data_IF_960492248060
#
_entry.id   IF_960492248060
#
_cell.length_a   1.000
_cell.length_b   1.000
_cell.length_c   1.000
_cell.angle_alpha   90.00
_cell.angle_beta   90.00
_cell.angle_gamma   90.00
#
_symmetry.space_group_name_H-M   'P 1'
#
loop_
_entity.id
_entity.type
_entity.pdbx_description
1 polymer ?
#
# COMPACT_ATOMS: atom_id res chain seq x y z
N UNK A 1 24.69 -4.67 54.42
CA UNK A 1 25.22 -4.70 53.24
C UNK A 1 25.11 -5.62 52.23
N UNK A 2 23.68 -6.58 52.21
CA UNK A 2 23.82 -7.85 51.17
C UNK A 2 22.47 -8.06 50.31
N UNK A 3 21.78 -6.93 50.47
CA UNK A 3 20.69 -6.99 49.63
C UNK A 3 20.31 -6.33 48.47
N UNK A 4 21.10 -5.34 47.78
CA UNK A 4 21.50 -4.43 46.76
C UNK A 4 22.18 -4.93 45.47
N UNK A 5 22.61 -6.05 45.93
CA UNK A 5 23.54 -6.86 44.65
C UNK A 5 22.58 -8.05 43.93
N UNK A 6 21.04 -8.04 44.42
CA UNK A 6 20.47 -9.56 44.21
C UNK A 6 19.76 -8.38 42.80
N UNK A 7 19.54 -7.70 43.21
CA UNK A 7 18.57 -6.74 42.57
C UNK A 7 19.07 -6.08 41.11
N UNK A 8 20.33 -5.28 41.16
CA UNK A 8 21.56 -5.03 40.12
C UNK A 8 21.51 -5.71 39.11
N UNK A 9 21.52 -7.54 39.63
CA UNK A 9 21.65 -8.67 38.34
C UNK A 9 20.58 -8.99 37.97
N UNK A 10 19.45 -9.06 38.67
CA UNK A 10 18.35 -9.35 38.09
C UNK A 10 17.61 -8.36 36.54
N UNK A 11 17.90 -6.99 37.08
CA UNK A 11 18.01 -6.05 35.51
C UNK A 11 18.86 -6.03 34.97
N UNK A 12 19.78 -6.71 34.79
CA UNK A 12 21.07 -6.57 34.18
C UNK A 12 20.38 -7.97 32.72
N UNK A 13 19.92 -8.73 33.33
CA UNK A 13 19.58 -9.94 32.80
C UNK A 13 18.33 -9.78 32.00
N UNK A 14 17.06 -9.14 32.21
CA UNK A 14 15.74 -8.80 31.27
C UNK A 14 16.39 -7.97 30.23
N UNK A 15 17.54 -7.32 30.43
CA UNK A 15 17.56 -6.38 29.15
C UNK A 15 18.28 -6.88 27.81
N UNK A 16 18.54 -8.19 28.14
CA UNK A 16 19.27 -8.88 27.31
C UNK A 16 18.52 -10.27 26.62
N UNK A 17 17.00 -10.57 26.67
CA UNK A 17 16.16 -10.75 26.02
C UNK A 17 15.20 -10.60 25.35
N UNK A 18 15.41 -9.07 24.81
CA UNK A 18 14.64 -8.72 23.85
C UNK A 18 15.58 -8.04 22.84
N UNK A 19 16.66 -8.95 21.77
CA UNK A 19 16.72 -9.20 20.59
C UNK A 19 15.09 -9.88 20.07
N UNK A 20 14.08 -8.87 20.03
CA UNK A 20 13.17 -9.36 19.19
C UNK A 20 13.75 -8.73 17.93
N UNK A 21 14.20 -9.39 17.10
CA UNK A 21 15.11 -9.15 15.85
C UNK A 21 13.76 -8.08 15.13
N UNK A 22 14.28 -7.00 14.80
CA UNK A 22 14.19 -6.11 14.08
C UNK A 22 14.92 -6.41 12.69
N UNK A 23 14.26 -7.56 11.88
CA UNK A 23 15.03 -7.63 10.90
C UNK A 23 14.76 -6.47 9.80
N UNK A 24 16.11 -5.38 10.13
CA UNK A 24 15.99 -4.90 9.30
C UNK A 24 15.69 -5.24 7.59
N UNK A 25 14.67 -4.91 6.68
CA UNK A 25 15.06 -5.61 4.96
C UNK A 25 16.05 -5.51 4.86
N UNK A 26 16.76 -6.53 4.52
CA UNK A 26 18.23 -6.79 3.74
C UNK A 26 17.57 -6.63 2.43
N UNK A 27 17.96 -5.11 2.32
CA UNK A 27 18.04 -4.58 0.69
C UNK A 27 19.25 -5.15 -0.05
N UNK A 28 19.65 -6.06 -0.46
CA UNK A 28 20.58 -6.38 -1.03
C UNK A 28 20.01 -6.68 -2.88
N UNK A 29 19.17 -6.45 -2.73
CA UNK A 29 18.37 -6.61 -4.27
C UNK A 29 17.57 -5.45 -4.42
N UNK A 30 17.17 -4.60 -5.52
CA UNK A 30 16.03 -3.89 -5.96
C UNK A 30 15.25 -4.56 -5.84
N UNK A 31 14.13 -4.27 -5.37
CA UNK A 31 12.53 -4.43 -5.04
C UNK A 31 11.79 -4.52 -5.99
N UNK A 32 11.94 -3.21 -6.79
CA UNK A 32 10.97 -2.98 -8.04
C UNK A 32 11.43 -3.97 -9.02
N UNK A 33 10.52 -3.98 -9.52
CA UNK A 33 10.52 -5.36 -10.81
C UNK A 33 11.11 -6.85 -11.10
N UNK A 34 11.02 -6.88 -9.53
CA UNK A 34 12.06 -8.38 -8.90
C UNK A 34 10.61 -9.37 -9.32
N UNK A 35 9.86 -9.48 -9.62
CA UNK A 35 9.19 -10.19 -9.80
C UNK A 35 8.71 -10.39 -11.53
N UNK A 36 9.15 -9.36 -12.05
CA UNK A 36 9.18 -9.59 -13.70
C UNK A 36 10.04 -10.79 -14.11
N UNK A 37 9.36 -11.74 -14.88
CA UNK A 37 10.33 -12.66 -15.74
C UNK A 37 10.52 -11.74 -17.14
N UNK A 38 12.20 -11.42 -17.37
CA UNK A 38 12.50 -10.93 -18.64
C UNK A 38 12.70 -11.75 -19.46
N UNK A 39 13.44 -13.38 -19.01
CA UNK A 39 13.54 -14.62 -19.65
C UNK A 39 12.36 -15.43 -20.30
N UNK A 40 12.66 -16.71 -20.34
CA UNK A 40 11.36 -17.57 -21.24
C UNK A 40 10.90 -17.83 -19.70
N UNK A 41 9.59 -18.08 -20.39
CA UNK A 41 8.55 -18.81 -19.25
C UNK A 41 8.75 -20.16 -18.59
N UNK A 42 8.54 -19.94 -17.33
CA UNK A 42 9.04 -21.62 -16.14
C UNK A 42 7.52 -21.92 -15.69
N UNK A 43 7.35 -22.82 -15.18
CA UNK A 43 6.39 -23.36 -14.31
C UNK A 43 5.77 -22.76 -13.74
N UNK A 44 4.52 -22.18 -13.38
CA UNK A 44 3.81 -21.38 -12.72
C UNK A 44 4.50 -19.52 -12.90
N UNK A 45 4.75 -19.72 -14.23
CA UNK A 45 4.91 -17.76 -14.53
C UNK A 45 3.58 -17.67 -14.90
N UNK A 46 2.98 -16.60 -14.70
CA UNK A 46 1.74 -15.95 -14.92
C UNK A 46 1.71 -14.68 -16.65
N UNK A 47 1.59 -15.05 -17.10
CA UNK A 47 1.47 -13.68 -18.35
C UNK A 47 0.40 -12.75 -17.89
N UNK A 48 0.54 -11.71 -17.61
CA UNK A 48 -0.56 -10.61 -17.17
C UNK A 48 -1.08 -10.03 -17.92
N UNK A 49 -0.10 -9.52 -19.53
CA UNK A 49 -0.39 -9.31 -20.68
C UNK A 49 0.58 -9.54 -21.70
N UNK A 50 -0.02 -9.82 -23.09
CA UNK A 50 0.98 -9.95 -23.80
C UNK A 50 0.00 -9.45 -25.56
N UNK A 51 0.79 -9.19 -26.97
CA UNK A 51 0.09 -9.03 -27.53
C UNK A 51 -1.60 -9.51 -28.33
N UNK A 52 -1.85 -10.25 -27.56
CA UNK A 52 -3.09 -11.72 -28.11
C UNK A 52 -3.89 -11.26 -26.84
N UNK A 53 -3.75 -11.31 -25.54
CA UNK A 53 -4.24 -11.27 -24.51
C UNK A 53 -3.50 -10.35 -22.76
N UNK A 54 -4.55 -10.21 -22.23
CA UNK A 54 -4.65 -9.81 -21.04
C UNK A 54 -5.05 -10.00 -19.84
N UNK A 55 -4.76 -9.96 -18.70
CA UNK A 55 -5.67 -10.21 -17.31
C UNK A 55 -6.71 -9.09 -17.59
N UNK A 56 -7.59 -9.70 -16.46
CA UNK A 56 -8.57 -9.00 -15.50
C UNK A 56 -8.51 -8.45 -14.06
N UNK A 57 -8.75 -7.68 -13.33
CA UNK A 57 -8.73 -7.36 -12.09
C UNK A 57 -10.14 -7.94 -11.79
N UNK A 58 -10.24 -8.35 -10.59
CA UNK A 58 -11.54 -8.85 -10.12
C UNK A 58 -11.55 -8.67 -8.38
N UNK A 59 -12.63 -7.59 -8.54
CA UNK A 59 -12.93 -7.11 -7.32
C UNK A 59 -14.78 -7.06 -7.05
N UNK A 60 -15.04 -7.99 -5.76
CA UNK A 60 -16.41 -8.26 -5.83
C UNK A 60 -16.76 -6.73 -4.78
N UNK A 61 -18.13 -6.35 -5.01
CA UNK A 61 -19.25 -5.09 -4.66
C UNK A 61 -18.65 -5.30 -3.23
N UNK A 62 -18.70 -6.38 -2.32
CA UNK A 62 -18.70 -6.11 -0.82
C UNK A 62 -17.09 -5.75 -0.15
N UNK A 63 -16.53 -5.33 -1.37
CA UNK A 63 -15.10 -4.98 -0.96
C UNK A 63 -14.93 -3.66 -0.38
N UNK A 64 -14.28 -3.34 0.06
CA UNK A 64 -14.01 -1.61 0.78
C UNK A 64 -13.57 -0.97 -0.67
N UNK A 65 -14.21 0.60 -0.43
CA UNK A 65 -13.67 1.33 -1.38
C UNK A 65 -12.32 1.59 -1.76
N UNK A 66 -11.34 1.32 -0.31
CA UNK A 66 -10.30 1.48 -0.64
C UNK A 66 -9.17 0.29 -1.58
N UNK A 67 -9.98 -0.95 -1.66
CA UNK A 67 -9.66 -1.90 -2.21
C UNK A 67 -9.95 -1.69 -3.80
N UNK A 68 -11.36 -1.50 -4.21
CA UNK A 68 -11.53 -0.91 -5.38
C UNK A 68 -10.80 0.19 -5.78
N UNK A 69 -10.28 1.48 -5.38
CA UNK A 69 -9.44 2.45 -5.79
C UNK A 69 -7.86 1.34 -6.01
N UNK A 70 -7.31 0.78 -5.15
CA UNK A 70 -6.35 0.30 -5.17
C UNK A 70 -6.26 -0.68 -6.43
N UNK A 71 -7.46 -1.20 -7.17
CA UNK A 71 -7.60 -1.86 -8.50
C UNK A 71 -7.45 -1.07 -9.36
N UNK A 72 -7.80 0.08 -9.48
CA UNK A 72 -7.99 1.38 -10.29
C UNK A 72 -6.51 1.61 -10.71
N UNK A 73 -5.86 1.82 -9.58
CA UNK A 73 -3.92 1.97 -9.15
C UNK A 73 -3.70 0.68 -9.99
N UNK A 74 -3.76 -0.41 -9.42
CA UNK A 74 -3.12 -1.40 -10.42
C UNK A 74 -3.08 -1.68 -11.85
N UNK A 75 -4.78 -1.56 -12.30
CA UNK A 75 -4.72 -1.49 -13.88
C UNK A 75 -4.04 -0.50 -14.38
N UNK A 76 -4.20 0.53 -13.75
CA UNK A 76 -3.08 2.17 -14.35
C UNK A 76 -1.88 1.94 -14.52
N UNK A 77 -1.29 0.94 -13.58
CA UNK A 77 0.36 0.78 -13.32
C UNK A 77 0.64 -0.21 -14.69
N UNK A 78 -0.40 -1.69 -14.60
CA UNK A 78 -0.05 -2.45 -15.88
C UNK A 78 -0.23 -2.10 -16.83
N UNK A 79 -1.03 -0.87 -17.11
CA UNK A 79 -1.31 0.04 -18.51
C UNK A 79 0.01 0.63 -18.71
N UNK A 80 0.33 1.23 -17.83
CA UNK A 80 2.10 2.07 -17.81
C UNK A 80 3.01 0.97 -18.25
N UNK A 81 3.18 -0.03 -17.60
CA UNK A 81 4.36 -0.87 -18.16
C UNK A 81 3.72 -1.61 -19.56
N UNK A 82 2.62 -2.38 -19.81
CA UNK A 82 2.23 -3.29 -20.92
C UNK A 82 1.95 -2.29 -22.18
N UNK A 83 1.53 -1.82 -22.15
CA UNK A 83 0.25 -0.63 -22.76
C UNK A 83 -1.08 -1.46 -22.77
N UNK A 84 -1.48 -2.26 -22.71
CA UNK A 84 -2.60 -2.79 -21.54
C UNK A 84 -3.37 -2.82 -20.39
N UNK A 85 -4.38 -2.23 -20.77
CA UNK A 85 -5.37 -1.94 -19.15
C UNK A 85 -7.02 -3.01 -18.75
N UNK A 86 -6.23 -3.91 -18.09
CA UNK A 86 -6.70 -4.88 -17.42
C UNK A 86 -8.52 -3.80 -16.94
N UNK A 87 -9.32 -4.40 -17.84
CA UNK A 87 -10.81 -4.54 -16.95
C UNK A 87 -10.75 -4.75 -15.85
N UNK A 88 -11.68 -4.18 -14.87
CA UNK A 88 -12.04 -3.87 -13.72
C UNK A 88 -13.79 -4.85 -13.27
N UNK A 89 -13.64 -6.33 -13.14
CA UNK A 89 -14.84 -6.91 -13.14
C UNK A 89 -15.32 -6.96 -11.78
N UNK A 90 -16.58 -7.39 -11.14
CA UNK A 90 -16.95 -8.01 -10.03
C UNK A 90 -16.93 -9.59 -10.14
N UNK A 91 -17.03 -10.04 -11.48
CA UNK A 91 -16.97 -11.72 -10.98
C UNK A 91 -15.77 -12.36 -12.15
N UNK A 92 -15.21 -13.17 -12.30
CA UNK A 92 -14.11 -13.63 -13.32
C UNK A 92 -15.17 -14.48 -14.36
N UNK A 93 -14.71 -13.89 -15.45
CA UNK A 93 -15.00 -14.23 -17.02
C UNK A 93 -14.56 -15.90 -17.33
N UNK A 94 -13.80 -16.40 -16.66
CA UNK A 94 -13.22 -17.95 -16.84
C UNK A 94 -12.19 -17.80 -17.44
N UNK A 95 -11.87 -17.02 -18.80
CA UNK A 95 -11.24 -16.80 -19.97
C UNK A 95 -10.31 -16.41 -20.21
N UNK A 96 -9.70 -15.65 -19.11
CA UNK A 96 -8.67 -14.71 -18.93
C UNK A 96 -7.91 -14.93 -17.62
N UNK A 97 -6.52 -14.34 -17.43
CA UNK A 97 -5.79 -14.33 -16.07
C UNK A 97 -6.85 -13.43 -15.22
N UNK A 98 -6.97 -14.08 -13.91
CA UNK A 98 -8.09 -13.12 -12.45
C UNK A 98 -6.82 -12.54 -11.64
N UNK A 99 -6.57 -11.49 -11.40
CA UNK A 99 -5.93 -11.15 -10.46
C UNK A 99 -7.23 -10.04 -9.72
N UNK A 100 -7.10 -11.34 -8.61
CA UNK A 100 -8.12 -11.18 -7.30
C UNK A 100 -7.63 -10.61 -6.38
N UNK A 101 -8.72 -9.17 -5.66
CA UNK A 101 -8.72 -8.39 -4.70
C UNK A 101 -9.53 -8.77 -4.01
N UNK A 102 -8.81 -9.42 -2.45
CA UNK A 102 -9.70 -10.10 -1.41
C UNK A 102 -10.10 -9.75 -0.34
N UNK A 103 -10.48 -9.44 1.14
CA UNK A 103 -10.03 -8.90 2.20
C UNK A 103 -10.92 -10.79 2.73
N UNK A 104 -9.90 -10.92 3.56
CA UNK A 104 -10.01 -12.46 4.25
C UNK A 104 -11.72 -12.02 4.73
N UNK A 105 -12.82 -13.20 4.61
CA UNK A 105 -14.29 -13.21 5.27
C UNK A 105 -14.95 -12.25 3.73
N UNK A 106 -14.60 -12.01 2.94
CA UNK A 106 -15.65 -11.42 2.16
C UNK A 106 -16.22 -12.48 1.20
N UNK A 107 -15.11 -13.05 0.47
CA UNK A 107 -15.30 -14.07 -1.11
C UNK A 107 -14.99 -15.37 -0.68
N UNK A 108 -14.96 -16.48 -1.23
CA UNK A 108 -13.94 -17.60 -1.56
C UNK A 108 -12.44 -17.08 -1.75
N UNK A 109 -11.52 -18.07 -1.02
CA UNK A 109 -10.24 -18.14 -1.12
C UNK A 109 -9.69 -19.36 -1.57
N UNK A 110 -8.46 -19.85 -1.69
CA UNK A 110 -7.61 -20.83 -2.12
C UNK A 110 -6.91 -21.67 -0.61
N UNK A 111 -6.98 -23.05 -0.86
CA UNK A 111 -6.88 -23.60 0.43
C UNK A 111 -5.13 -22.86 0.88
N UNK A 112 -4.31 -22.80 -0.31
CA UNK A 112 -2.87 -22.24 -0.03
C UNK A 112 -2.71 -20.82 0.85
N UNK A 113 -4.03 -19.96 0.80
CA UNK A 113 -3.65 -18.94 1.42
C UNK A 113 -3.66 -18.96 2.62
N UNK A 114 -2.54 -18.62 3.68
CA UNK A 114 -1.90 -19.11 4.84
C UNK A 114 -3.62 -18.21 5.87
N UNK A 115 -4.86 -18.48 6.02
CA UNK A 115 -5.21 -17.90 6.24
C UNK A 115 -5.41 -17.79 8.24
N UNK A 116 -4.67 -18.82 8.71
CA UNK A 116 -4.72 -18.52 10.14
C UNK A 116 -3.59 -17.31 10.69
N UNK A 117 -2.49 -17.49 9.59
CA UNK A 117 -1.80 -16.09 9.47
C UNK A 117 -2.44 -14.64 9.62
N UNK A 118 -3.52 -14.66 8.85
CA UNK A 118 -4.46 -13.41 8.07
C UNK A 118 -4.60 -13.23 9.65
N UNK A 119 -5.71 -14.10 9.58
CA UNK A 119 -6.70 -13.78 11.02
C UNK A 119 -6.32 -13.03 11.91
N UNK A 120 -7.26 -11.87 12.15
CA UNK A 120 -6.86 -11.13 13.49
C UNK A 120 -5.81 -10.32 13.28
N UNK A 121 -4.75 -9.88 12.12
CA UNK A 121 -4.10 -9.41 11.74
C UNK A 121 -4.25 -8.24 11.45
N UNK A 122 -3.26 -7.16 11.47
CA UNK A 122 -3.27 -5.79 10.62
C UNK A 122 -2.44 -5.56 9.69
N UNK A 123 -3.39 -5.21 8.61
CA UNK A 123 -2.75 -4.73 7.17
C UNK A 123 -1.94 -5.79 6.68
N UNK A 124 -1.63 -7.34 7.57
CA UNK A 124 -0.91 -7.87 6.61
C UNK A 124 -1.97 -8.59 5.15
N UNK A 125 -1.04 -9.14 4.27
CA UNK A 125 -1.53 -9.72 3.26
C UNK A 125 -0.70 -10.94 2.89
N UNK A 126 -1.23 -11.65 1.71
CA UNK A 126 -0.38 -12.66 0.87
C UNK A 126 -0.85 -12.52 -0.30
N UNK A 127 0.43 -12.45 -1.34
CA UNK A 127 0.57 -12.63 -2.82
C UNK A 127 0.82 -13.97 -3.39
N UNK A 128 -0.34 -14.73 -3.80
CA UNK A 128 -0.42 -15.89 -4.46
C UNK A 128 -0.18 -16.36 -6.25
N UNK A 129 1.07 -16.78 -6.68
CA UNK A 129 0.33 -17.31 -7.95
C UNK A 129 0.09 -18.43 -8.14
N UNK A 130 -1.12 -18.97 -8.48
CA UNK A 130 -1.88 -20.53 -8.62
C UNK A 130 -2.48 -20.38 -9.93
N UNK A 131 -2.05 -21.85 -10.64
CA UNK A 131 -2.79 -21.94 -11.76
C UNK A 131 -2.86 -20.59 -12.67
N UNK A 132 -3.88 -20.35 -12.84
CA UNK A 132 -4.04 -19.20 -13.99
C UNK A 132 -4.31 -17.55 -13.10
N UNK A 133 -4.08 -17.38 -11.96
CA UNK A 133 -4.96 -16.54 -11.33
C UNK A 133 -3.85 -15.64 -10.09
N UNK A 134 -4.05 -14.44 -10.11
CA UNK A 134 -2.53 -13.90 -8.88
C UNK A 134 -3.81 -13.70 -7.76
N UNK A 135 -3.90 -13.87 -6.48
CA UNK A 135 -4.41 -13.79 -5.55
C UNK A 135 -3.80 -13.10 -4.48
N UNK A 136 -4.44 -11.99 -4.28
CA UNK A 136 -4.20 -10.82 -3.21
C UNK A 136 -4.87 -10.76 -2.37
N UNK A 137 -4.64 -11.30 -1.28
CA UNK A 137 -5.58 -11.89 0.07
C UNK A 137 -4.75 -11.09 1.14
N UNK A 138 -5.61 -9.99 1.55
CA UNK A 138 -5.85 -8.94 3.17
C UNK A 138 -5.87 -9.90 4.09
N UNK A 139 -5.48 -9.66 5.18
CA UNK A 139 -6.24 -9.76 6.58
C UNK A 139 -7.28 -8.54 6.88
N UNK A 140 -7.10 -7.43 6.30
CA UNK A 140 -8.13 -6.45 6.31
C UNK A 140 -8.42 -5.73 5.26
N UNK A 141 -9.45 -4.28 4.59
CA UNK A 141 -9.29 -3.78 3.16
C UNK A 141 -7.75 -3.50 3.04
N UNK A 142 -7.32 -2.63 4.12
CA UNK A 142 -6.14 -2.02 4.19
C UNK A 142 -4.39 -3.27 3.53
N UNK A 143 -4.71 -4.21 4.10
CA UNK A 143 -3.57 -5.13 3.62
C UNK A 143 -4.32 -5.60 2.47
N UNK A 144 -5.37 -5.72 1.99
CA UNK A 144 -5.56 -6.29 0.33
C UNK A 144 -5.31 -5.01 -0.62
N UNK A 145 -5.80 -3.97 0.22
CA UNK A 145 -5.18 -2.80 -0.93
C UNK A 145 -3.61 -2.65 -1.14
N UNK A 146 -2.74 -3.20 0.13
CA UNK A 146 -1.22 -3.04 0.20
C UNK A 146 -0.64 -4.28 -0.50
N UNK A 147 -1.40 -5.33 -0.49
CA UNK A 147 -1.48 -6.05 -1.63
C UNK A 147 -1.03 -5.69 -3.31
N UNK A 148 -1.81 -4.71 -3.24
CA UNK A 148 -1.87 -4.29 -4.84
C UNK A 148 -0.57 -3.82 -5.31
N UNK A 149 -0.31 -2.32 -4.34
CA UNK A 149 0.57 -1.74 -4.01
C UNK A 149 2.17 -2.43 -4.00
N UNK A 150 2.19 -3.68 -3.54
CA UNK A 150 3.26 -4.75 -3.03
C UNK A 150 3.51 -5.14 -4.98
N UNK A 151 2.22 -5.49 -5.83
CA UNK A 151 2.17 -6.29 -6.79
C UNK A 151 2.84 -5.03 -7.70
N UNK A 152 2.61 -3.79 -7.70
CA UNK A 152 2.64 -2.85 -8.64
C UNK A 152 3.88 -2.17 -8.74
N UNK A 153 4.82 -2.49 -7.46
CA UNK A 153 5.90 -2.15 -7.38
C UNK A 153 7.11 -3.20 -7.52
N UNK A 154 6.58 -4.35 -7.42
CA UNK A 154 7.08 -5.74 -7.43
C UNK A 154 6.69 -5.72 -9.19
N UNK A 155 6.59 -5.99 -10.12
CA UNK A 155 5.99 -5.60 -11.24
C UNK A 155 6.74 -3.81 -12.32
N UNK A 156 7.41 -2.95 -11.29
CA UNK A 156 8.49 -2.15 -11.65
C UNK A 156 8.16 -0.79 -11.48
N UNK A 157 6.79 -0.45 -11.18
CA UNK A 157 6.30 0.95 -10.52
C UNK A 157 7.24 1.54 -9.38
N UNK A 158 7.59 3.07 -9.25
CA UNK A 158 8.15 3.62 -8.34
C UNK A 158 7.42 3.68 -7.29
N UNK A 159 7.29 3.56 -6.00
CA UNK A 159 5.95 4.21 -5.22
C UNK A 159 6.15 5.51 -5.30
N UNK A 160 7.34 6.22 -5.36
CA UNK A 160 7.77 7.82 -5.67
C UNK A 160 7.57 8.49 -7.26
N UNK A 161 6.93 7.55 -8.23
CA UNK A 161 6.57 8.08 -9.51
C UNK A 161 6.09 9.52 -10.01
N UNK A 162 5.40 9.98 -9.05
CA UNK A 162 4.60 11.36 -9.20
C UNK A 162 5.51 12.29 -9.28
N UNK A 163 6.64 12.17 -7.98
CA UNK A 163 7.49 13.35 -7.79
C UNK A 163 8.73 13.08 -8.52
N UNK A 164 9.50 11.93 -9.02
CA UNK A 164 10.65 11.59 -9.20
C UNK A 164 10.60 11.79 -11.02
N UNK A 165 9.47 11.36 -12.03
CA UNK A 165 9.73 11.88 -13.22
C UNK A 165 9.76 10.38 -13.81
N UNK A 166 9.88 9.58 -12.93
CA UNK A 166 10.67 8.07 -13.02
C UNK A 166 9.35 7.43 -14.14
N UNK A 167 9.52 6.65 -15.77
CA UNK A 167 9.07 6.39 -15.95
C UNK A 167 9.33 5.00 -16.09
N UNK A 168 8.39 3.98 -16.12
CA UNK A 168 8.64 2.74 -15.44
C UNK A 168 9.52 1.79 -17.31
N UNK A 169 9.97 0.91 -17.26
CA UNK A 169 10.38 0.18 -18.46
C UNK A 169 8.89 -0.58 -19.33
N UNK A 170 8.67 -0.50 -20.41
CA UNK A 170 8.18 -1.17 -21.17
C UNK A 170 8.07 -2.57 -21.41
N UNK A 171 6.94 -3.18 -21.05
CA UNK A 171 7.15 -4.48 -21.24
C UNK A 171 5.64 -5.02 -21.78
N UNK A 172 5.59 -5.27 -23.26
CA UNK A 172 4.62 -5.46 -23.57
C UNK A 172 4.40 -6.63 -23.73
N UNK A 173 4.86 -7.58 -23.40
CA UNK A 173 4.57 -8.95 -22.62
C UNK A 173 5.37 -8.64 -21.38
N UNK A 174 4.17 -8.23 -20.60
CA UNK A 174 4.13 -8.38 -19.16
C UNK A 174 3.54 -9.93 -18.96
N UNK A 175 4.89 -10.78 -17.81
CA UNK A 175 4.90 -11.83 -16.94
C UNK A 175 5.67 -11.56 -15.93
N UNK A 176 4.75 -12.25 -14.85
CA UNK A 176 4.98 -12.43 -13.56
C UNK A 176 5.23 -13.77 -12.87
N UNK A 177 6.68 -14.10 -12.59
CA UNK A 177 7.28 -15.04 -11.96
C UNK A 177 6.46 -16.00 -10.99
N UNK A 178 5.95 -17.02 -10.93
CA UNK A 178 5.90 -17.48 -9.69
C UNK A 178 6.39 -17.04 -8.15
N UNK A 179 5.33 -16.84 -7.70
CA UNK A 179 4.88 -16.17 -6.38
C UNK A 179 3.88 -16.42 -5.57
N UNK A 180 5.42 -16.75 -4.24
CA UNK A 180 4.18 -17.08 -2.75
C UNK A 180 4.82 -16.34 -1.76
N UNK A 181 4.01 -15.14 -1.33
CA UNK A 181 4.83 -14.21 -0.61
C UNK A 181 3.31 -13.54 0.53
N UNK A 182 4.38 -13.41 1.46
CA UNK A 182 3.56 -13.09 2.84
C UNK A 182 4.34 -11.87 3.61
N UNK A 183 3.51 -10.78 3.65
CA UNK A 183 3.34 -9.42 4.31
C UNK A 183 3.06 -9.75 5.77
N UNK A 184 3.95 -9.63 6.80
CA UNK A 184 3.30 -9.51 8.11
C UNK A 184 2.63 -8.40 8.60
N UNK A 185 1.92 -8.01 9.90
CA UNK A 185 1.35 -7.09 10.02
C UNK A 185 2.49 -6.21 11.05
N UNK A 186 2.89 -4.40 10.04
CA UNK A 186 3.63 -3.70 10.30
C UNK A 186 3.86 -3.48 11.59
N UNK A 187 5.81 -3.31 12.30
CA UNK A 187 5.61 -3.14 13.41
C UNK A 187 5.26 -1.84 13.92
N UNK A 188 4.89 -0.49 12.89
CA UNK A 188 4.45 0.49 14.00
C UNK A 188 2.87 0.21 13.04
N UNK A 189 1.83 0.45 13.93
CA UNK A 189 0.49 0.09 13.48
C UNK A 189 -0.34 1.78 12.80
N UNK A 190 0.53 3.06 12.65
CA UNK A 190 -0.12 4.30 12.25
C UNK A 190 0.99 4.55 11.62
N UNK A 191 1.10 5.06 10.51
CA UNK A 191 2.56 5.49 9.58
C UNK A 191 2.04 6.56 8.89
N UNK A 192 2.45 8.03 8.54
CA UNK A 192 1.87 8.59 7.72
C UNK A 192 3.13 9.61 7.84
N UNK A 193 1.98 10.82 6.55
CA UNK A 193 3.31 11.56 6.43
C UNK A 193 2.53 12.70 7.15
N UNK A 194 3.33 14.20 7.12
CA UNK A 194 2.84 15.30 7.64
C UNK A 194 3.33 16.42 6.63
N UNK A 195 2.74 17.07 5.86
CA UNK A 195 2.83 18.16 4.99
C UNK A 195 2.79 19.76 5.93
N UNK A 196 3.72 19.69 5.99
CA UNK A 196 4.08 21.05 7.42
C UNK A 196 4.87 22.30 6.47
N UNK A 197 5.17 23.67 7.10
CA UNK A 197 5.96 24.26 6.64
C UNK A 197 5.34 24.82 5.51
N UNK A 198 4.15 24.86 4.95
CA UNK A 198 3.84 25.68 3.51
C UNK A 198 3.45 27.09 3.96
N UNK A 199 3.88 27.90 5.01
CA UNK A 199 3.67 29.24 5.54
C UNK A 199 5.13 29.66 5.78
N UNK A 200 6.02 28.77 4.40
CA UNK A 200 6.94 29.73 4.43
C UNK A 200 6.79 30.38 3.27
N UNK A 201 5.92 30.14 2.35
CA UNK A 201 5.55 31.13 1.28
C UNK A 201 4.56 32.37 2.37
N UNK A 202 4.89 33.15 2.09
CA UNK A 202 4.59 34.48 1.87
C UNK A 202 3.29 34.92 2.52
N UNK A 203 2.71 34.92 3.76
CA UNK A 203 1.20 34.86 4.14
C UNK A 203 1.35 36.00 5.63
N UNK A 204 -0.08 36.61 5.20
CA UNK A 204 -0.28 37.67 6.57
C UNK A 204 -0.70 37.54 7.45
N UNK A 205 -0.65 37.40 8.72
CA UNK A 205 -0.83 37.44 10.24
C UNK A 205 -2.07 37.40 10.72
N UNK A 206 -2.46 36.52 11.32
CA UNK A 206 -3.48 37.10 12.73
C UNK A 206 -3.17 37.33 13.73
N UNK A 207 -4.32 38.26 14.39
CA UNK A 207 -3.26 39.05 15.85
C UNK A 207 -3.21 38.53 16.75
N UNK A 208 -3.08 37.25 16.42
CA UNK A 208 -2.32 35.95 17.98
C UNK A 208 -1.05 35.95 17.19
N UNK A 209 -0.44 36.37 16.18
CA UNK A 209 0.80 36.15 15.48
C UNK A 209 0.89 34.73 14.77
N UNK A 210 0.09 34.19 13.85
CA UNK A 210 0.01 32.79 13.36
C UNK A 210 -0.45 33.39 11.68
N UNK A 211 0.81 32.69 11.25
CA UNK A 211 -0.25 32.94 9.44
C UNK A 211 -1.77 32.52 9.43
N UNK A 212 -2.29 33.58 8.65
CA UNK A 212 -3.61 33.25 8.10
C UNK A 212 -3.71 32.04 7.65
N UNK A 213 -4.93 31.05 8.30
CA UNK A 213 -5.12 30.07 7.42
C UNK A 213 -6.49 30.74 5.97
N UNK A 214 -5.94 30.80 4.76
CA UNK A 214 -6.35 31.06 3.63
C UNK A 214 -6.30 30.39 2.64
N UNK A 215 -6.96 30.28 1.23
CA UNK A 215 -6.72 29.65 0.15
C UNK A 215 -7.42 27.99 -0.01
N UNK A 216 -7.35 27.59 -0.94
CA UNK A 216 -7.37 25.92 -0.96
C UNK A 216 -6.37 25.50 -2.03
N UNK A 217 -6.06 23.92 -1.12
CA UNK A 217 -4.57 23.30 -1.95
C UNK A 217 -5.99 22.62 -3.47
N UNK A 218 -5.42 22.52 -4.56
CA UNK A 218 -6.24 21.61 -5.41
C UNK A 218 -6.46 20.20 -4.78
N UNK A 219 -7.51 19.69 -5.11
CA UNK A 219 -7.97 18.10 -5.03
C UNK A 219 -6.74 17.32 -5.45
N UNK A 220 -6.36 17.50 -6.46
CA UNK A 220 -5.72 16.55 -7.26
C UNK A 220 -4.16 16.86 -6.76
N UNK A 221 -3.66 18.07 -6.33
CA UNK A 221 -2.33 17.70 -5.01
C UNK A 221 -2.96 16.54 -3.98
N UNK A 222 -3.96 16.32 -3.44
CA UNK A 222 -4.03 15.74 -2.37
C UNK A 222 -4.49 14.42 -2.93
N UNK A 223 -5.15 13.95 -4.01
CA UNK A 223 -5.01 12.80 -4.86
C UNK A 223 -3.86 12.33 -4.93
N UNK A 224 -2.64 12.96 -5.80
CA UNK A 224 -0.91 13.04 -5.28
C UNK A 224 -0.41 12.07 -4.18
N UNK A 225 -0.52 12.83 -3.21
CA UNK A 225 -0.26 12.79 -1.54
C UNK A 225 -0.67 11.81 -1.09
N UNK A 226 -2.10 11.23 -1.47
CA UNK A 226 -2.62 10.37 -0.87
C UNK A 226 -2.17 8.79 -1.68
N UNK A 227 -2.07 8.57 -2.92
CA UNK A 227 -1.65 7.63 -3.49
C UNK A 227 0.03 7.71 -3.19
N UNK A 228 0.87 8.91 -2.83
CA UNK A 228 1.56 8.45 -2.78
C UNK A 228 2.00 7.64 -1.01
N UNK A 229 1.59 7.79 -0.19
CA UNK A 229 1.65 7.41 0.39
C UNK A 229 1.03 5.70 1.23
N UNK A 230 0.22 6.16 0.44
CA UNK A 230 -0.73 4.22 0.08
C UNK A 230 0.43 3.88 -0.81
N UNK A 231 0.95 4.05 -1.46
CA UNK A 231 2.01 3.10 -2.31
C UNK A 231 3.85 3.48 -1.58
N UNK A 232 3.50 3.67 -0.24
CA UNK A 232 4.81 3.82 0.41
C UNK A 232 4.12 2.54 1.56
N UNK A 233 2.84 2.56 1.83
CA UNK A 233 2.29 1.58 2.83
C UNK A 233 2.20 2.18 4.15
N UNK A 234 1.97 3.40 4.04
CA UNK A 234 1.39 4.18 5.06
C UNK A 234 -0.27 4.66 4.91
N UNK A 235 -0.34 4.64 6.28
CA UNK A 235 -1.99 4.46 6.36
C UNK A 235 -2.87 5.56 6.80
N UNK A 236 -1.44 6.73 7.62
CA UNK A 236 -2.34 7.61 8.09
C UNK A 236 -1.70 9.42 7.36
N UNK A 237 -2.28 10.25 7.50
CA UNK A 237 -1.88 11.65 6.80
C UNK A 237 -2.22 12.81 7.33
N UNK A 238 -1.62 13.82 7.91
CA UNK A 238 -1.68 14.78 8.09
C UNK A 238 -2.04 16.27 6.84
N UNK A 239 -2.82 16.86 6.77
CA UNK A 239 -2.42 18.06 5.54
C UNK A 239 -2.30 18.97 6.05
N UNK A 240 -2.10 20.33 5.25
CA UNK A 240 -1.55 21.44 5.18
C UNK A 240 -2.08 22.20 6.82
N UNK A 241 -1.32 22.85 7.19
CA UNK A 241 -2.18 23.54 8.64
C UNK A 241 -3.05 25.00 8.22
N UNK A 242 -2.42 25.39 7.25
CA UNK A 242 -2.59 26.44 7.36
C UNK A 242 -3.89 26.82 5.89
N UNK A 243 -4.21 25.99 5.75
CA UNK A 243 -5.44 25.97 4.71
C UNK A 243 -6.67 25.42 4.90
N UNK A 244 -7.77 25.41 3.71
CA UNK A 244 -9.37 25.30 4.46
C UNK A 244 -9.12 23.47 4.35
N UNK A 245 -9.70 22.91 5.32
CA UNK A 245 -10.14 21.67 5.60
C UNK A 245 -11.31 21.20 4.74
N UNK A 246 -11.28 21.22 3.61
CA UNK A 246 -12.43 21.02 2.93
C UNK A 246 -13.04 19.43 2.82
N UNK A 247 -13.99 18.80 3.26
CA UNK A 247 -14.90 17.96 3.67
C UNK A 247 -14.49 16.88 2.44
N UNK A 248 -14.25 17.17 0.95
CA UNK A 248 -14.28 16.03 0.27
C UNK A 248 -12.91 15.56 0.56
N UNK A 249 -11.58 16.43 0.69
CA UNK A 249 -10.45 15.90 0.87
C UNK A 249 -10.36 14.82 1.33
N UNK A 250 -11.13 15.03 2.45
CA UNK A 250 -10.78 13.84 4.24
C UNK A 250 -11.87 12.57 3.80
N UNK A 251 -12.94 12.84 3.33
CA UNK A 251 -13.68 11.73 2.36
C UNK A 251 -12.84 11.22 1.22
N UNK A 252 -12.13 11.99 0.63
CA UNK A 252 -11.09 11.00 -0.52
C UNK A 252 -10.43 10.32 0.87
N UNK A 253 -9.56 10.58 1.87
CA UNK A 253 -8.42 10.54 2.50
C UNK A 253 -9.32 8.73 3.27
N UNK A 254 -10.02 9.00 3.61
CA UNK A 254 -11.41 7.87 4.32
C UNK A 254 -11.42 6.75 3.12
N UNK A 255 -11.88 7.11 1.91
CA UNK A 255 -12.97 6.49 1.24
C UNK A 255 -11.07 5.43 0.89
N UNK A 256 -10.23 6.55 0.62
CA UNK A 256 -8.95 5.33 -0.12
C UNK A 256 -8.20 4.44 1.33
N UNK A 257 -9.05 4.43 2.51
CA UNK A 257 -8.54 3.87 3.75
C UNK A 257 -7.48 4.75 4.51
N UNK A 258 -7.03 5.83 3.84
CA UNK A 258 -6.09 6.75 5.40
C UNK A 258 -7.08 7.10 6.28
N UNK A 259 -6.12 7.17 7.72
CA UNK A 259 -6.30 7.89 8.52
C UNK A 259 -6.25 9.13 8.61
N UNK A 260 -7.31 9.98 8.59
CA UNK A 260 -7.24 11.50 7.79
C UNK A 260 -6.52 12.48 9.54
N UNK A 261 -6.03 12.90 9.58
CA UNK A 261 -5.91 13.58 11.23
C UNK A 261 -5.11 14.66 11.67
N UNK A 262 -4.68 15.59 12.02
CA UNK A 262 -4.10 16.67 12.25
C UNK A 262 -2.74 17.25 13.11
N UNK A 263 -2.46 18.06 13.06
CA UNK A 263 -1.58 19.14 14.03
C UNK A 263 -1.55 18.63 15.65
N UNK A 264 -1.11 18.35 16.55
CA UNK A 264 -1.04 18.86 17.65
C UNK A 264 -1.81 19.86 18.32
N UNK A 265 -2.48 20.94 17.74
CA UNK A 265 -2.64 21.85 18.34
C UNK A 265 -3.83 21.97 17.75
N UNK A 266 -4.21 21.21 17.04
CA UNK A 266 -5.47 21.43 15.56
C UNK A 266 -6.45 20.34 16.26
N UNK A 267 -7.14 20.52 17.46
CA UNK A 267 -7.82 19.29 18.08
C UNK A 267 -9.62 19.84 17.29
N UNK A 268 -9.96 18.88 17.96
CA UNK A 268 -11.80 18.41 17.88
C UNK A 268 -11.92 19.00 16.07
N UNK A 269 -11.13 18.07 14.96
CA UNK A 269 -11.79 17.97 14.17
C UNK A 269 -12.91 17.77 13.50
#
# INVERSE_FOLDING_TARGET
MKNWILIAVVCLLSVSILSAGAAAQDRSQTVRGSWMQDGALREGDIVLADQNAGCEIVVSEKEHSAVRQAAIFLAGDIEKISGYKPPIVSTPSGQRVGIHLITLGNDEIPKQIAQDKLRNQWEAHQILTMQNSVWLVGANFRGTAFAAYTLSERLGIDPLYLWTGYTPEKHPKLVLKKTDYFANSPTVKYRGFFHDDEDILPRPFEYSGYPLRIGDVPTEWYQRFFETALRLRLNMVAPYTRAHRRFEVQKIASDWGLFYTSHHYDILL
#
